data_IF_801543558874
#
_entry.id   IF_801543558874
#
_cell.length_a   1.000
_cell.length_b   1.000
_cell.length_c   1.000
_cell.angle_alpha   90.00
_cell.angle_beta   90.00
_cell.angle_gamma   90.00
#
_symmetry.space_group_name_H-M   'P 1'
#
loop_
_entity.id
_entity.type
_entity.pdbx_description
1 polymer ?
#
# COMPACT_ATOMS: atom_id res chain seq x y z
N UNK A 1 -1.07 21.37 -2.54
CA UNK A 1 -0.51 20.24 -3.62
C UNK A 1 -1.69 19.64 -4.56
N UNK A 2 -2.57 19.98 -5.45
CA UNK A 2 -3.31 20.02 -6.11
C UNK A 2 -2.79 20.24 -7.63
N UNK A 3 -1.49 19.99 -8.12
CA UNK A 3 -1.11 20.14 -9.56
C UNK A 3 0.40 19.35 -9.94
N UNK A 4 0.11 19.20 -10.75
CA UNK A 4 1.31 18.31 -11.35
C UNK A 4 0.99 17.19 -12.18
N UNK A 5 1.37 16.44 -13.19
CA UNK A 5 1.27 15.33 -14.36
C UNK A 5 0.32 14.27 -13.52
N UNK A 6 0.71 13.68 -12.30
CA UNK A 6 0.03 12.62 -11.52
C UNK A 6 -1.24 12.90 -11.05
N UNK A 7 -1.35 13.79 -9.91
CA UNK A 7 -2.65 14.72 -9.80
C UNK A 7 -3.52 14.89 -11.22
N UNK A 8 -3.04 15.44 -12.20
CA UNK A 8 -4.12 15.53 -13.40
C UNK A 8 -4.33 14.08 -13.82
N UNK A 9 -3.44 13.28 -13.76
CA UNK A 9 -4.01 11.52 -14.47
C UNK A 9 -4.97 10.90 -13.72
N UNK A 10 -4.38 11.26 -12.23
CA UNK A 10 -5.08 10.49 -11.37
C UNK A 10 -6.96 11.24 -11.15
N UNK A 11 -6.52 12.22 -11.32
CA UNK A 11 -8.41 13.28 -11.46
C UNK A 11 -9.06 13.11 -12.72
N UNK A 12 -8.36 12.36 -14.01
CA UNK A 12 -8.67 12.29 -15.28
C UNK A 12 -9.26 10.50 -14.59
N UNK A 13 -9.06 9.90 -14.18
CA UNK A 13 -9.01 8.31 -14.22
C UNK A 13 -10.33 7.84 -13.48
N UNK A 14 -10.30 9.23 -12.40
CA UNK A 14 -11.50 9.23 -11.08
C UNK A 14 -12.85 9.56 -11.74
N UNK A 15 -12.64 10.87 -12.90
CA UNK A 15 -13.32 11.33 -12.99
C UNK A 15 -14.28 10.45 -13.56
N UNK A 16 -13.33 9.86 -14.97
CA UNK A 16 -13.83 8.71 -16.41
C UNK A 16 -14.53 7.44 -15.60
N UNK A 17 -13.77 7.09 -14.83
CA UNK A 17 -14.30 5.99 -14.43
C UNK A 17 -15.61 5.73 -12.77
N UNK A 18 -15.35 6.95 -12.40
CA UNK A 18 -16.55 7.21 -11.17
C UNK A 18 -15.95 6.86 -10.19
N UNK A 19 -14.90 6.33 -9.84
CA UNK A 19 -14.36 6.04 -8.82
C UNK A 19 -13.34 6.46 -7.97
N UNK A 20 -12.70 5.92 -6.90
CA UNK A 20 -11.75 6.48 -5.79
C UNK A 20 -10.54 6.06 -6.43
N UNK A 21 -9.47 6.67 -6.76
CA UNK A 21 -8.11 6.33 -7.22
C UNK A 21 -7.16 6.85 -6.10
N UNK A 22 -6.30 5.73 -5.78
CA UNK A 22 -5.16 5.61 -4.95
C UNK A 22 -3.40 5.60 -5.53
N UNK A 23 -3.07 7.07 -5.15
CA UNK A 23 -1.53 6.92 -6.66
C UNK A 23 -0.16 7.44 -5.56
N UNK A 24 0.35 6.34 -5.56
CA UNK A 24 1.91 6.62 -5.22
C UNK A 24 2.45 7.83 -6.02
N UNK A 25 3.07 8.73 -5.21
CA UNK A 25 3.52 9.84 -5.83
C UNK A 25 5.38 10.62 -4.93
N UNK A 26 5.37 11.24 -5.81
CA UNK A 26 6.41 12.52 -4.87
C UNK A 26 5.82 13.78 -4.44
N UNK A 27 5.51 14.01 -3.41
CA UNK A 27 4.70 15.15 -2.44
C UNK A 27 6.06 15.97 -2.73
N UNK A 28 5.76 17.44 -3.26
CA UNK A 28 6.59 18.68 -2.25
C UNK A 28 5.75 19.40 -1.85
N UNK A 29 6.11 20.17 -0.47
CA UNK A 29 5.41 21.22 0.42
C UNK A 29 5.85 21.94 0.23
N UNK A 30 4.92 23.46 -0.37
CA UNK A 30 4.93 24.60 -0.75
C UNK A 30 5.82 25.84 0.78
N UNK A 31 5.25 25.14 2.34
CA UNK A 31 5.24 25.71 3.51
C UNK A 31 7.16 25.69 3.76
N UNK A 32 7.78 24.54 3.70
CA UNK A 32 9.29 24.37 3.95
C UNK A 32 9.97 23.31 2.39
N UNK A 33 9.59 23.34 1.66
CA UNK A 33 10.16 22.73 0.23
C UNK A 33 10.54 21.47 0.26
N UNK A 34 10.07 20.42 1.29
CA UNK A 34 10.44 19.00 1.51
C UNK A 34 10.13 18.17 1.00
N UNK A 35 10.23 17.00 0.37
CA UNK A 35 9.85 16.11 -0.44
C UNK A 35 9.73 14.84 0.65
N UNK A 36 8.06 14.10 0.08
CA UNK A 36 7.48 12.73 0.58
C UNK A 36 7.69 12.25 -0.26
N UNK A 37 7.64 10.84 -0.06
CA UNK A 37 7.22 9.79 -0.24
C UNK A 37 5.81 9.08 -0.15
N UNK A 38 5.06 9.65 -0.94
CA UNK A 38 3.56 10.11 -0.39
C UNK A 38 2.36 9.32 -1.38
N UNK A 39 1.07 9.03 -0.79
CA UNK A 39 -0.22 8.34 -1.94
C UNK A 39 -0.91 9.52 -1.26
N UNK A 40 -1.29 9.16 -2.56
CA UNK A 40 -2.71 10.61 -2.59
C UNK A 40 -4.21 9.96 -3.14
N UNK A 41 -5.42 10.00 -2.88
CA UNK A 41 -6.54 9.67 -3.07
C UNK A 41 -7.64 10.28 -3.72
N UNK A 42 -7.46 10.56 -4.61
CA UNK A 42 -8.62 10.98 -5.36
C UNK A 42 -10.29 10.92 -5.37
N UNK A 43 -11.16 11.43 -5.21
CA UNK A 43 -12.46 10.96 -5.20
C UNK A 43 -13.25 10.81 -6.62
N UNK A 44 -14.42 10.50 -6.64
CA UNK A 44 -15.17 10.34 -8.14
C UNK A 44 -15.43 11.52 -8.47
N UNK A 45 -15.55 12.88 -7.66
CA UNK A 45 -15.49 13.89 -8.62
C UNK A 45 -14.23 14.62 -8.67
N UNK A 46 -13.15 14.07 -8.48
CA UNK A 46 -11.49 14.52 -8.78
C UNK A 46 -10.79 15.69 -8.04
N UNK A 47 -11.31 15.24 -7.02
CA UNK A 47 -11.09 16.30 -5.41
C UNK A 47 -9.91 15.15 -4.62
N UNK A 48 -8.82 15.49 -4.51
CA UNK A 48 -7.89 15.39 -3.84
C UNK A 48 -8.69 15.18 -2.08
N UNK A 49 -8.88 13.88 -1.44
CA UNK A 49 -9.57 13.67 -0.54
C UNK A 49 -8.94 12.91 0.98
N UNK A 50 -7.37 12.60 0.71
CA UNK A 50 -6.57 12.26 1.60
C UNK A 50 -5.63 12.26 0.73
N UNK A 51 -4.57 11.96 1.77
CA UNK A 51 -2.83 11.95 1.30
C UNK A 51 -2.17 11.67 2.23
N UNK A 52 -1.36 10.28 2.30
CA UNK A 52 -0.96 10.35 3.21
C UNK A 52 0.41 10.10 3.15
N UNK A 53 1.64 10.28 4.08
CA UNK A 53 3.24 9.97 3.59
C UNK A 53 3.97 8.98 4.35
N UNK A 54 4.84 8.48 4.11
CA UNK A 54 5.31 7.04 3.85
C UNK A 54 5.95 7.55 5.19
N UNK A 55 5.99 6.59 6.70
CA UNK A 55 6.22 6.80 7.87
C UNK A 55 7.77 6.38 7.70
N UNK A 56 7.89 4.94 7.30
CA UNK A 56 9.15 4.47 7.50
C UNK A 56 9.89 4.08 6.66
N UNK A 57 11.07 4.82 6.29
CA UNK A 57 11.73 5.00 5.19
C UNK A 57 12.96 4.32 4.69
N UNK A 58 12.71 3.75 3.56
CA UNK A 58 13.95 2.65 2.86
C UNK A 58 15.09 3.64 2.78
N UNK A 59 16.40 2.69 2.20
CA UNK A 59 17.60 3.49 2.50
C UNK A 59 17.43 4.74 0.94
N UNK A 60 16.53 4.02 -0.24
CA UNK A 60 16.50 5.20 -0.73
C UNK A 60 15.67 6.43 -0.44
N UNK A 61 14.39 6.40 -0.08
CA UNK A 61 13.54 7.39 0.13
C UNK A 61 14.56 8.16 1.42
N UNK A 62 15.22 7.35 2.86
CA UNK A 62 16.50 8.22 3.65
C UNK A 62 16.99 9.74 2.70
N UNK A 63 17.21 9.83 1.22
CA UNK A 63 18.48 10.16 0.70
C UNK A 63 17.91 11.75 0.29
N UNK A 64 16.36 11.43 -0.15
CA UNK A 64 15.45 12.56 -0.82
C UNK A 64 14.15 12.87 0.31
N UNK A 65 13.26 12.20 0.81
CA UNK A 65 12.28 12.23 1.46
C UNK A 65 12.23 12.51 3.16
N UNK A 66 11.29 13.07 3.74
CA UNK A 66 10.99 13.55 4.90
C UNK A 66 10.04 12.13 5.45
N UNK A 67 10.08 11.59 6.50
CA UNK A 67 9.39 10.55 7.22
C UNK A 67 7.88 11.72 7.33
N UNK A 68 6.36 10.95 7.16
CA UNK A 68 5.70 10.86 7.53
C UNK A 68 5.78 11.05 9.11
N UNK A 69 4.67 11.68 9.87
CA UNK A 69 4.52 11.69 11.10
C UNK A 69 3.77 10.57 12.28
N UNK A 70 2.87 9.39 11.18
CA UNK A 70 2.39 8.02 11.43
C UNK A 70 1.70 7.54 10.28
N UNK A 71 1.63 6.33 10.64
CA UNK A 71 0.87 5.46 9.80
C UNK A 71 -0.63 6.12 9.19
N UNK A 72 -0.95 6.40 8.33
CA UNK A 72 -2.25 7.16 7.94
C UNK A 72 -3.63 6.36 7.89
N UNK A 73 -4.84 6.65 8.35
CA UNK A 73 -5.77 6.21 8.03
C UNK A 73 -6.99 7.05 7.69
N UNK A 74 -8.26 7.08 7.33
CA UNK A 74 -9.64 7.92 6.93
C UNK A 74 -10.57 6.93 6.67
N UNK A 75 -11.76 7.37 7.22
CA UNK A 75 -13.04 7.29 6.68
C UNK A 75 -13.31 7.19 5.73
N UNK A 76 -13.51 6.26 5.16
CA UNK A 76 -14.25 6.88 3.36
C UNK A 76 -15.56 6.13 3.39
N UNK A 77 -16.19 7.80 3.01
CA UNK A 77 -17.50 7.90 2.70
C UNK A 77 -18.11 6.96 1.61
N UNK A 78 -17.47 7.32 0.51
CA UNK A 78 -18.32 6.27 -0.27
C UNK A 78 -18.22 4.89 -0.40
N UNK A 79 -17.31 4.41 0.48
CA UNK A 79 -17.24 2.76 0.76
C UNK A 79 -17.65 2.71 2.12
N UNK A 80 -18.10 3.79 2.46
CA UNK A 80 -18.57 3.26 4.30
C UNK A 80 -17.45 2.62 4.83
N UNK A 81 -16.64 2.92 5.04
CA UNK A 81 -15.26 1.94 5.62
C UNK A 81 -13.76 2.78 5.58
N UNK A 82 -13.40 2.18 6.88
CA UNK A 82 -12.29 2.92 7.83
C UNK A 82 -11.27 2.17 6.69
N UNK A 83 -10.22 2.84 6.42
CA UNK A 83 -9.05 2.75 5.34
C UNK A 83 -7.51 2.98 5.86
N UNK A 84 -6.85 2.16 6.21
CA UNK A 84 -5.66 2.04 6.47
C UNK A 84 -4.46 2.18 5.30
N UNK A 85 -3.45 3.38 5.07
CA UNK A 85 -2.51 3.27 3.59
C UNK A 85 -1.26 2.80 4.34
N UNK A 86 -0.18 2.10 3.54
CA UNK A 86 0.70 2.04 3.94
C UNK A 86 1.84 1.56 2.14
N UNK A 87 2.90 2.54 2.55
CA UNK A 87 3.64 2.27 1.66
C UNK A 87 5.24 1.66 1.37
N UNK A 88 5.24 0.45 1.28
CA UNK A 88 6.62 -0.71 0.98
C UNK A 88 6.78 -0.77 2.25
N UNK A 89 8.09 -0.28 2.67
CA UNK A 89 8.61 -0.37 3.96
C UNK A 89 8.40 -0.27 5.27
N UNK A 90 6.56 0.75 5.01
CA UNK A 90 5.71 0.67 6.42
C UNK A 90 5.67 -0.60 6.99
N UNK A 91 5.61 -1.92 6.29
CA UNK A 91 5.11 -2.87 6.23
C UNK A 91 5.89 -3.60 7.04
N UNK A 92 7.53 -3.35 7.39
CA UNK A 92 8.54 -3.92 8.14
C UNK A 92 9.04 -2.88 9.84
N UNK A 93 9.65 -3.79 10.80
CA UNK A 93 10.35 -3.39 11.29
C UNK A 93 10.67 -2.20 11.25
N UNK A 94 10.85 -1.17 12.03
CA UNK A 94 11.37 -0.16 12.13
C UNK A 94 12.67 -0.22 11.49
N UNK A 95 13.07 0.24 10.46
CA UNK A 95 14.56 0.70 10.02
C UNK A 95 15.23 -0.79 9.92
N UNK A 96 14.41 -1.93 9.94
CA UNK A 96 14.81 -3.53 10.18
C UNK A 96 15.52 -3.47 11.50
N UNK A 97 15.59 -3.02 12.41
CA UNK A 97 16.13 -2.84 13.78
C UNK A 97 14.87 -3.56 15.05
N UNK A 98 13.97 -2.62 14.87
CA UNK A 98 12.92 -2.85 15.69
C UNK A 98 12.71 -4.30 15.65
N UNK A 99 12.11 -5.00 16.49
CA UNK A 99 11.68 -6.27 16.95
C UNK A 99 10.62 -6.89 15.60
N UNK A 100 10.79 -8.32 15.52
CA UNK A 100 10.22 -8.54 14.52
C UNK A 100 8.17 -8.74 15.04
N UNK A 101 8.68 -8.76 16.20
CA UNK A 101 6.92 -9.04 16.72
C UNK A 101 6.27 -7.70 16.71
N UNK A 102 7.12 -6.95 16.30
CA UNK A 102 6.43 -5.09 16.95
C UNK A 102 5.02 -4.95 15.78
N UNK A 103 4.99 -5.39 15.05
CA UNK A 103 3.97 -5.36 13.50
C UNK A 103 3.40 -3.98 13.56
N UNK A 104 4.17 -2.85 13.86
CA UNK A 104 4.01 -1.76 13.61
C UNK A 104 2.80 -0.84 13.11
N UNK A 105 2.92 -1.04 11.76
CA UNK A 105 1.38 -0.84 10.95
C UNK A 105 0.56 -2.14 11.24
N UNK A 106 0.21 -3.34 11.40
CA UNK A 106 -0.63 -4.19 11.43
C UNK A 106 -1.16 -3.48 12.73
N UNK A 107 -0.41 -3.32 13.85
CA UNK A 107 -0.89 -2.68 15.16
C UNK A 107 -1.86 -1.70 14.77
N UNK A 108 -1.47 -0.30 14.29
CA UNK A 108 -2.06 0.29 13.52
C UNK A 108 -3.24 0.37 12.84
N UNK A 109 -3.56 -0.76 12.26
CA UNK A 109 -4.58 -1.12 11.68
C UNK A 109 -5.47 -1.78 12.15
N UNK A 110 -5.03 -2.20 13.09
CA UNK A 110 -6.18 -2.79 14.48
C UNK A 110 -6.52 -1.61 14.68
N UNK A 111 -5.62 -0.94 15.53
CA UNK A 111 -6.36 0.36 16.13
C UNK A 111 -7.34 1.35 16.01
N UNK A 112 -7.06 1.68 14.36
CA UNK A 112 -7.92 2.61 13.81
C UNK A 112 -9.06 1.51 13.02
N UNK A 113 -9.09 0.23 13.70
CA UNK A 113 -10.56 -0.57 12.74
C UNK A 113 -10.32 -0.68 11.55
N UNK A 114 -9.76 -0.72 11.19
CA UNK A 114 -9.77 -0.66 9.28
C UNK A 114 -10.38 -2.33 8.95
N UNK A 115 -11.07 -1.69 7.97
CA UNK A 115 -11.48 -3.26 7.12
C UNK A 115 -11.21 -2.94 5.73
N UNK A 116 -10.17 -1.96 5.29
CA UNK A 116 -9.42 -2.43 4.26
C UNK A 116 -7.84 -1.95 4.47
N UNK A 117 -7.00 -1.74 3.59
CA UNK A 117 -5.79 -1.64 3.16
C UNK A 117 -5.23 -1.46 2.18
N UNK A 118 -5.25 0.04 1.68
CA UNK A 118 -4.28 0.14 0.60
C UNK A 118 -2.86 0.24 0.64
N UNK A 119 -2.00 -0.30 0.06
CA UNK A 119 -0.36 -0.71 0.02
C UNK A 119 -0.14 -0.48 -1.48
N UNK A 120 0.62 0.78 -1.48
CA UNK A 120 1.58 0.95 -2.64
C UNK A 120 3.08 0.87 -2.45
N UNK A 121 3.11 -0.05 -3.65
CA UNK A 121 5.03 -0.65 -3.26
C UNK A 121 5.80 0.01 -4.45
N UNK A 122 6.83 -0.24 -3.83
CA UNK A 122 8.09 -0.58 -4.96
C UNK A 122 9.07 -1.63 -4.20
N UNK A 123 8.49 -2.76 -4.28
CA UNK A 123 9.28 -3.90 -3.41
C UNK A 123 10.69 -4.59 -4.19
N UNK A 124 11.94 -4.16 -4.09
CA UNK A 124 13.34 -4.37 -4.64
C UNK A 124 12.86 -6.05 -4.53
N UNK A 125 13.42 -6.21 -4.85
CA UNK A 125 14.08 -7.68 -5.72
C UNK A 125 15.37 -8.01 -5.91
N UNK A 126 15.56 -8.71 -4.85
CA UNK A 126 17.36 -9.47 -4.57
C UNK A 126 17.83 -10.35 -4.96
N UNK A 127 17.00 -10.97 -5.50
CA UNK A 127 17.31 -12.49 -6.29
C UNK A 127 17.75 -11.49 -8.18
N UNK A 128 18.72 -11.46 -8.70
CA UNK A 128 19.25 -11.06 -10.34
C UNK A 128 18.68 -12.10 -11.22
N UNK A 129 19.22 -13.80 -10.35
CA UNK A 129 19.00 -14.77 -11.21
C UNK A 129 17.44 -15.45 -11.37
N UNK A 130 16.54 -14.68 -10.34
CA UNK A 130 15.32 -15.27 -10.31
C UNK A 130 14.89 -14.93 -12.07
N UNK A 131 14.36 -16.45 -12.42
CA UNK A 131 13.50 -16.44 -14.16
C UNK A 131 12.09 -16.65 -13.60
N UNK A 132 11.83 -17.48 -12.11
CA UNK A 132 10.37 -17.86 -12.27
C UNK A 132 9.31 -16.90 -12.03
N UNK A 133 8.11 -16.44 -12.82
CA UNK A 133 7.31 -15.36 -12.40
C UNK A 133 6.84 -15.33 -11.04
N UNK A 134 6.83 -16.14 -10.26
CA UNK A 134 6.19 -16.68 -8.97
C UNK A 134 6.51 -15.50 -8.00
N UNK A 135 6.02 -14.80 -7.75
CA UNK A 135 5.80 -13.88 -6.45
C UNK A 135 5.50 -14.25 -4.94
N UNK A 136 5.14 -15.62 -4.87
CA UNK A 136 4.15 -16.14 -3.68
C UNK A 136 5.18 -16.11 -2.61
N UNK A 137 6.61 -15.97 -2.62
CA UNK A 137 7.47 -15.73 -1.55
C UNK A 137 7.28 -13.99 -0.64
N UNK A 138 7.07 -13.24 -1.85
CA UNK A 138 6.88 -11.74 -1.18
C UNK A 138 5.66 -11.60 -0.93
N UNK A 139 4.65 -12.34 -1.63
CA UNK A 139 3.14 -12.20 -1.19
C UNK A 139 3.05 -12.94 0.16
N UNK A 140 3.24 -14.26 0.32
CA UNK A 140 3.27 -14.24 1.94
C UNK A 140 3.87 -13.79 2.82
N UNK A 141 5.42 -13.56 2.26
CA UNK A 141 6.00 -12.25 3.65
C UNK A 141 5.16 -11.46 3.90
N UNK A 142 4.40 -10.65 2.75
CA UNK A 142 3.57 -9.55 3.81
C UNK A 142 2.59 -10.04 4.07
N UNK A 143 1.84 -11.00 4.05
CA UNK A 143 0.72 -11.92 4.60
C UNK A 143 1.34 -12.19 6.20
N UNK A 144 2.55 -12.30 6.48
CA UNK A 144 3.14 -12.91 7.54
C UNK A 144 3.42 -11.59 8.30
N UNK A 145 3.40 -10.54 7.78
CA UNK A 145 3.14 -9.13 8.68
C UNK A 145 2.33 -8.72 8.83
N UNK A 146 0.94 -9.13 8.61
CA UNK A 146 -0.32 -9.19 8.74
C UNK A 146 -0.87 -9.90 9.46
N UNK A 147 0.07 -10.79 10.14
CA UNK A 147 -0.76 -11.66 11.53
C UNK A 147 -1.11 -11.22 12.32
N UNK A 148 -1.15 -9.86 13.32
CA UNK A 148 -2.11 -9.44 13.97
C UNK A 148 -3.18 -9.28 13.49
N UNK A 149 -3.45 -9.07 12.42
CA UNK A 149 -4.85 -8.59 11.61
C UNK A 149 -5.72 -9.87 11.72
N UNK A 150 -4.75 -10.90 11.11
CA UNK A 150 -5.92 -11.83 10.62
C UNK A 150 -6.10 -12.78 12.65
N UNK A 151 -5.13 -12.70 13.28
CA UNK A 151 -5.41 -13.43 14.41
C UNK A 151 -6.89 -12.94 15.40
N UNK A 152 -6.44 -11.22 14.64
CA UNK A 152 -7.80 -10.65 15.43
C UNK A 152 -9.22 -11.14 14.51
N UNK A 153 -9.09 -11.18 13.56
CA UNK A 153 -10.38 -11.27 12.79
C UNK A 153 -10.68 -13.15 12.58
N UNK A 154 -9.98 -13.66 13.01
CA UNK A 154 -10.27 -15.26 13.19
C UNK A 154 -10.71 -15.58 14.56
N UNK A 155 -10.34 -14.88 15.36
CA UNK A 155 -10.57 -14.69 17.02
C UNK A 155 -12.34 -14.33 16.81
N UNK A 156 -12.68 -13.85 16.25
CA UNK A 156 -14.08 -13.28 16.22
C UNK A 156 -15.61 -13.70 15.07
N UNK A 157 -15.80 -14.84 15.38
CA UNK A 157 -17.05 -15.14 14.41
C UNK A 157 -17.83 -14.31 13.60
N UNK A 158 -18.20 -13.39 13.80
CA UNK A 158 -19.38 -12.40 13.42
C UNK A 158 -18.19 -11.02 12.87
N UNK A 159 -17.21 -10.87 12.92
CA UNK A 159 -16.44 -9.52 12.67
C UNK A 159 -16.12 -9.43 11.09
N UNK A 160 -16.30 -8.22 11.00
CA UNK A 160 -15.95 -8.06 9.08
C UNK A 160 -14.64 -8.47 8.94
N UNK A 161 -14.38 -8.59 7.70
CA UNK A 161 -13.34 -8.88 7.17
C UNK A 161 -12.18 -7.62 7.34
N UNK A 162 -11.22 -7.76 7.02
CA UNK A 162 -10.37 -6.87 6.04
C UNK A 162 -9.63 -7.44 4.98
N UNK A 163 -9.49 -6.66 4.15
CA UNK A 163 -9.04 -6.61 2.98
C UNK A 163 -7.60 -6.32 2.62
N UNK A 164 -6.35 -6.62 1.75
CA UNK A 164 -5.22 -5.91 1.70
C UNK A 164 -5.18 -6.14 0.23
N UNK A 165 -5.04 -4.65 -0.14
CA UNK A 165 -4.69 -4.61 -1.50
C UNK A 165 -3.71 -4.03 -2.15
N UNK A 166 -2.88 -4.78 -2.56
CA UNK A 166 -1.06 -4.33 -2.79
C UNK A 166 -1.04 -3.94 -4.08
N UNK A 167 -0.90 -2.63 -4.79
CA UNK A 167 -0.32 -2.68 -6.24
C UNK A 167 1.55 -2.45 -5.64
N UNK A 168 2.17 -3.31 -6.67
CA UNK A 168 3.36 -3.00 -6.34
C UNK A 168 3.75 -3.19 -7.94
N UNK A 169 5.09 -2.06 -8.51
CA UNK A 169 5.69 -2.04 -9.39
C UNK A 169 6.46 -3.48 -9.80
N UNK A 170 6.53 -3.75 -11.03
CA UNK A 170 7.67 -4.31 -11.53
C UNK A 170 8.72 -3.73 -12.22
N UNK A 171 9.69 -4.74 -13.14
CA UNK A 171 10.98 -3.57 -13.96
C UNK A 171 11.89 -3.53 -13.33
N UNK A 172 12.87 -2.54 -13.65
CA UNK A 172 14.26 -2.63 -13.46
C UNK A 172 14.48 -0.76 -13.60
N UNK A 173 15.33 -0.27 -12.17
CA UNK A 173 15.31 0.95 -12.87
C UNK A 173 17.00 1.01 -12.13
N UNK A 174 18.17 1.45 -13.37
CA UNK A 174 19.30 2.24 -12.45
C UNK A 174 20.18 0.98 -11.76
N UNK A 175 19.28 -0.46 -12.24
CA UNK A 175 19.97 -1.70 -11.99
C UNK A 175 19.45 -2.42 -10.56
N UNK A 176 18.63 -1.74 -9.97
CA UNK A 176 17.67 -2.59 -8.98
C UNK A 176 15.88 -2.83 -9.78
N UNK A 177 16.14 -4.09 -9.28
CA UNK A 177 14.92 -4.69 -9.90
C UNK A 177 13.65 -4.67 -8.62
N UNK A 178 12.47 -4.93 -9.69
CA UNK A 178 11.68 -5.14 -8.27
C UNK A 178 10.72 -5.91 -8.78
N UNK A 179 10.44 -6.72 -7.62
CA UNK A 179 9.61 -8.01 -7.51
C UNK A 179 8.22 -8.12 -8.13
N UNK A 180 7.36 -6.66 -8.02
CA UNK A 180 5.76 -7.74 -9.16
C UNK A 180 5.08 -7.95 -7.52
N UNK A 181 3.86 -8.56 -8.22
CA UNK A 181 3.30 -9.27 -7.04
C UNK A 181 2.32 -8.90 -6.94
N UNK A 182 1.63 -7.42 -7.00
CA UNK A 182 0.36 -6.88 -7.15
C UNK A 182 -0.49 -7.83 -6.56
N UNK A 183 -1.54 -7.80 -5.43
CA UNK A 183 -2.57 -8.77 -5.19
C UNK A 183 -3.67 -8.04 -3.97
N UNK A 184 -4.46 -8.81 -4.22
CA UNK A 184 -6.22 -8.70 -3.36
C UNK A 184 -5.81 -10.07 -2.45
N UNK A 185 -5.39 -9.75 -1.16
CA UNK A 185 -5.70 -11.01 0.07
C UNK A 185 -7.18 -10.61 0.54
N UNK A 186 -7.73 -11.73 1.08
CA UNK A 186 -8.73 -11.46 1.73
C UNK A 186 -8.01 -11.91 3.45
N UNK A 187 -8.41 -11.21 5.03
CA UNK A 187 -7.39 -11.21 5.90
C UNK A 187 -8.07 -12.33 7.01
N UNK A 188 -9.36 -12.45 6.86
CA UNK A 188 -10.22 -13.28 8.03
C UNK A 188 -10.44 -14.34 7.43
N UNK A 189 -10.42 -14.79 6.12
CA UNK A 189 -10.14 -16.34 5.60
C UNK A 189 -9.07 -16.40 4.71
N UNK A 190 -7.95 -16.44 5.16
CA UNK A 190 -6.61 -16.35 4.61
C UNK A 190 -6.58 -16.64 2.58
N UNK A 191 -6.80 -15.62 1.95
CA UNK A 191 -7.07 -16.72 0.55
C UNK A 191 -6.95 -15.29 -0.66
N UNK A 192 -6.17 -15.30 -1.98
CA UNK A 192 -5.68 -14.62 -2.69
C UNK A 192 -6.95 -14.37 -3.66
N UNK A 193 -7.64 -13.41 -3.65
CA UNK A 193 -8.73 -13.38 -4.49
C UNK A 193 -8.29 -12.86 -6.05
N UNK A 194 -7.03 -12.09 -5.96
CA UNK A 194 -6.57 -11.89 -7.24
C UNK A 194 -5.11 -11.73 -6.78
N UNK A 195 -4.32 -11.84 -8.15
CA UNK A 195 -2.71 -11.90 -7.93
C UNK A 195 -2.07 -11.55 -9.38
N UNK A 196 -0.77 -10.49 -9.43
CA UNK A 196 0.14 -10.34 -10.54
C UNK A 196 1.17 -12.01 -10.40
N UNK A 197 2.32 -12.18 -11.09
CA UNK A 197 3.13 -12.73 -11.44
C UNK A 197 4.80 -11.69 -10.60
N UNK A 198 5.28 -11.98 -11.40
CA UNK A 198 6.57 -10.79 -10.61
C UNK A 198 6.88 -9.64 -11.91
N UNK A 199 6.43 -10.03 -13.46
CA UNK A 199 7.12 -9.55 -14.33
C UNK A 199 5.80 -9.17 -15.00
N UNK A 200 4.65 -8.92 -14.85
CA UNK A 200 3.59 -8.56 -15.00
C UNK A 200 3.18 -6.99 -15.10
N UNK A 201 2.83 -6.72 -16.10
CA UNK A 201 2.08 -5.20 -16.77
C UNK A 201 1.11 -5.51 -16.19
N UNK A 202 -0.24 -5.71 -15.70
CA UNK A 202 -1.12 -5.88 -15.27
C UNK A 202 -2.39 -5.18 -14.62
N UNK A 203 -3.69 -5.21 -15.02
CA UNK A 203 -4.68 -4.74 -13.75
C UNK A 203 -5.27 -5.62 -13.13
N UNK A 204 -5.96 -5.75 -12.02
CA UNK A 204 -6.56 -6.83 -11.07
C UNK A 204 -7.72 -6.34 -11.16
N UNK A 205 -8.66 -7.17 -11.02
CA UNK A 205 -9.91 -7.24 -10.53
C UNK A 205 -10.47 -8.14 -9.93
N UNK A 206 -11.04 -7.40 -8.90
CA UNK A 206 -11.71 -8.53 -7.58
C UNK A 206 -12.41 -7.76 -7.07
N UNK A 207 -13.61 -8.77 -6.47
CA UNK A 207 -14.90 -8.05 -5.90
C UNK A 207 -14.49 -8.94 -4.29
N UNK A 208 -15.00 -7.82 -3.05
CA UNK A 208 -14.60 -7.96 -2.21
C UNK A 208 -16.39 -8.46 -1.71
N UNK A 209 -16.24 -9.51 -0.27
CA UNK A 209 -17.80 -9.01 0.03
C UNK A 209 -18.06 -8.52 2.06
#
# INVERSE_FOLDING_TARGET
NNIGPTFSWCKSQALRLNCLVACGYVEKTLENNNLYNSMMIISPEGQLVYNTRKTFLYETDKTWATAGDGFGSWYCPWLERQISFGICMDINPNDFIAPWEAYEFATSVLENKSSLILFSSAWNDHNPEETSNSAMPTIQYWANRLLPIIDSLQSKKDGENCYFICSNRTGIERGTSFVGGSCVLELKSPSLLAKAGRFDEVVLLATLQ
#
